data_IF_751017942609
#
_entry.id   IF_751017942609
#
_cell.length_a   1.000
_cell.length_b   1.000
_cell.length_c   1.000
_cell.angle_alpha   90.00
_cell.angle_beta   90.00
_cell.angle_gamma   90.00
#
_symmetry.space_group_name_H-M   'P 1'
#
loop_
_entity.id
_entity.type
_entity.pdbx_description
1 polymer ?
#
# COMPACT_ATOMS: atom_id res chain seq x y z
N UNK A 1 9.12 -4.93 36.86
CA UNK A 1 7.83 -5.51 36.78
C UNK A 1 7.24 -6.20 38.14
N UNK A 2 6.74 -4.57 38.77
CA UNK A 2 6.48 -5.68 40.70
C UNK A 2 4.99 -5.34 40.66
N UNK A 3 4.43 -5.98 41.33
CA UNK A 3 2.88 -6.37 41.12
C UNK A 3 2.21 -5.31 42.19
N UNK A 4 3.29 -4.91 42.94
CA UNK A 4 2.95 -3.87 44.05
C UNK A 4 2.56 -2.33 43.58
N UNK A 5 3.12 -1.94 42.72
CA UNK A 5 2.99 -0.80 42.11
C UNK A 5 1.58 -0.83 40.91
N UNK A 6 0.73 -1.82 40.87
CA UNK A 6 -0.60 -1.83 40.02
C UNK A 6 -1.41 -1.87 41.29
N UNK A 7 -1.59 -2.63 42.67
CA UNK A 7 -2.26 -2.72 43.66
C UNK A 7 -3.49 -1.35 43.81
N UNK A 8 -2.88 -0.01 43.18
CA UNK A 8 -3.62 1.56 43.41
C UNK A 8 -4.64 1.26 42.76
N UNK A 9 -4.06 0.79 41.41
CA UNK A 9 -5.39 0.56 40.06
C UNK A 9 -6.51 -0.04 40.01
N UNK A 10 -6.63 -0.81 41.63
CA UNK A 10 -7.53 -1.63 41.30
C UNK A 10 -7.72 -3.11 39.98
N UNK A 11 -8.83 -3.74 39.71
CA UNK A 11 -9.04 -4.89 39.32
C UNK A 11 -8.53 -4.90 37.84
N UNK A 12 -9.03 -3.88 37.00
CA UNK A 12 -7.73 -3.57 35.75
C UNK A 12 -7.13 -3.33 35.61
N UNK A 13 -5.91 -3.78 36.58
CA UNK A 13 -4.79 -3.17 36.42
C UNK A 13 -3.60 -4.99 36.43
N UNK A 14 -4.42 -5.93 36.41
CA UNK A 14 -3.79 -7.03 36.17
C UNK A 14 -3.28 -7.42 35.12
N UNK A 15 -3.40 -7.19 34.10
CA UNK A 15 -3.04 -6.66 33.00
C UNK A 15 -1.31 -6.04 33.11
N UNK A 16 -1.42 -5.39 33.86
CA UNK A 16 -0.23 -3.81 34.04
C UNK A 16 -0.60 -2.54 33.78
N UNK A 17 -0.12 -1.53 34.18
CA UNK A 17 -1.10 -0.42 33.96
C UNK A 17 0.05 0.66 33.15
N UNK A 18 -0.22 1.10 32.08
CA UNK A 18 0.61 2.40 31.47
C UNK A 18 0.48 3.85 31.90
N UNK A 19 1.03 4.21 32.81
CA UNK A 19 1.28 5.54 33.32
C UNK A 19 1.51 6.63 32.26
N UNK A 20 0.70 7.64 31.86
CA UNK A 20 1.60 8.65 30.75
C UNK A 20 0.84 10.02 31.23
N UNK A 21 2.36 10.70 31.53
CA UNK A 21 2.42 12.06 32.19
C UNK A 21 2.38 12.96 30.99
N UNK A 22 1.89 13.81 30.49
CA UNK A 22 1.70 14.90 29.64
C UNK A 22 2.16 16.09 30.42
N UNK A 23 3.10 17.03 29.26
CA UNK A 23 4.22 18.00 29.70
C UNK A 23 2.94 19.23 30.20
N UNK A 24 3.03 19.72 31.09
CA UNK A 24 2.14 20.82 31.71
C UNK A 24 3.02 21.77 31.70
N UNK A 25 2.12 23.03 30.63
CA UNK A 25 2.85 24.43 29.99
C UNK A 25 3.23 24.80 31.76
N UNK A 26 4.80 25.62 31.94
CA UNK A 26 5.49 26.48 32.70
C UNK A 26 4.83 28.16 32.68
N UNK A 27 4.73 28.69 33.63
CA UNK A 27 4.69 29.87 33.34
C UNK A 27 6.33 30.58 32.83
N UNK A 28 6.59 31.26 31.75
CA UNK A 28 7.58 31.96 31.25
C UNK A 28 8.10 32.24 30.10
N UNK A 29 8.96 32.61 29.15
CA UNK A 29 9.10 32.96 27.79
C UNK A 29 7.91 32.08 27.32
N UNK A 30 7.57 32.56 26.00
CA UNK A 30 6.87 31.57 25.28
C UNK A 30 8.07 30.68 24.65
N UNK A 31 7.62 29.83 24.04
CA UNK A 31 8.00 28.46 23.22
C UNK A 31 7.79 28.36 21.91
N UNK A 32 8.26 28.95 20.78
CA UNK A 32 7.75 28.21 19.62
C UNK A 32 8.49 27.13 19.32
N UNK A 33 7.38 25.95 19.09
CA UNK A 33 8.28 24.52 18.78
C UNK A 33 7.75 24.13 17.15
N UNK A 34 8.62 23.95 16.06
CA UNK A 34 8.43 24.09 14.87
C UNK A 34 8.57 22.43 14.84
N UNK A 35 7.72 21.61 14.30
CA UNK A 35 7.95 19.96 13.82
C UNK A 35 7.67 20.14 12.45
N UNK A 36 8.63 19.51 11.64
CA UNK A 36 8.57 19.02 10.72
C UNK A 36 9.02 17.46 10.50
N UNK A 37 7.76 16.88 9.41
CA UNK A 37 7.71 15.40 9.34
C UNK A 37 7.73 15.29 8.07
N UNK A 38 8.55 13.92 7.90
CA UNK A 38 8.59 13.76 6.46
C UNK A 38 8.66 12.27 6.47
N UNK A 39 7.44 11.57 5.22
CA UNK A 39 7.45 10.16 5.22
C UNK A 39 7.32 9.60 3.79
N UNK A 40 8.09 8.32 3.62
CA UNK A 40 7.98 8.04 2.01
C UNK A 40 7.16 6.72 2.41
N UNK A 41 6.66 5.94 1.72
CA UNK A 41 5.83 4.62 1.91
C UNK A 41 5.69 4.13 0.52
N UNK A 42 5.33 2.91 0.54
CA UNK A 42 5.57 1.77 -0.31
C UNK A 42 4.80 0.42 -0.37
N UNK A 43 4.59 -0.41 -1.20
CA UNK A 43 3.56 -1.36 -1.29
C UNK A 43 4.56 -2.41 -0.46
N UNK A 44 3.87 -3.03 0.88
CA UNK A 44 4.56 -3.81 1.65
C UNK A 44 4.72 -5.38 0.48
N UNK A 45 3.46 -5.38 -0.53
CA UNK A 45 3.92 -6.68 -1.60
C UNK A 45 2.91 -6.33 -2.37
N UNK A 46 3.26 -6.48 -3.51
CA UNK A 46 2.62 -6.76 -5.57
C UNK A 46 2.50 -7.69 -5.63
N UNK A 47 1.61 -7.86 -6.18
CA UNK A 47 1.22 -9.64 -7.32
C UNK A 47 1.93 -9.52 -8.33
N UNK A 48 2.59 -10.30 -8.81
CA UNK A 48 3.09 -10.15 -10.09
C UNK A 48 1.94 -10.67 -10.69
N UNK A 49 2.22 -9.76 -11.92
CA UNK A 49 1.04 -9.22 -13.09
C UNK A 49 2.21 -10.25 -14.45
N UNK A 50 0.88 -11.30 -15.14
CA UNK A 50 1.36 -11.69 -16.23
C UNK A 50 1.57 -10.61 -17.37
N UNK A 51 2.27 -10.79 -18.51
CA UNK A 51 2.33 -9.81 -19.69
C UNK A 51 0.48 -9.94 -20.01
N UNK A 52 0.82 -8.97 -20.87
CA UNK A 52 -0.89 -9.27 -21.80
C UNK A 52 -0.70 -10.57 -22.39
N UNK A 53 0.18 -10.75 -23.31
CA UNK A 53 0.11 -11.83 -24.33
C UNK A 53 -0.18 -13.27 -23.72
N UNK A 54 0.45 -13.82 -22.32
CA UNK A 54 0.32 -14.68 -21.53
C UNK A 54 -0.92 -14.61 -21.01
N UNK A 55 -1.65 -13.40 -20.40
CA UNK A 55 -3.04 -13.71 -20.10
C UNK A 55 -3.54 -14.11 -21.43
N UNK A 56 -3.87 -13.29 -22.76
CA UNK A 56 -4.58 -13.66 -23.86
C UNK A 56 -4.23 -15.21 -23.82
N UNK A 57 -3.39 -15.99 -23.67
CA UNK A 57 -3.06 -17.05 -23.97
C UNK A 57 -3.67 -18.20 -22.61
N UNK A 58 -3.43 -17.58 -21.53
CA UNK A 58 -3.92 -18.53 -20.45
C UNK A 58 -5.65 -18.21 -20.47
N UNK A 59 -6.13 -17.61 -20.70
CA UNK A 59 -7.32 -16.92 -21.13
C UNK A 59 -8.24 -17.83 -22.16
N UNK A 60 -7.68 -18.28 -23.10
CA UNK A 60 -7.92 -18.89 -24.49
C UNK A 60 -7.94 -20.76 -23.57
N UNK A 61 -6.63 -20.97 -23.31
CA UNK A 61 -6.74 -22.24 -21.92
C UNK A 61 -7.48 -22.82 -21.86
N UNK A 62 -8.25 -21.47 -20.76
CA UNK A 62 -9.18 -21.79 -19.37
C UNK A 62 -10.47 -21.77 -19.83
N UNK A 63 -10.67 -20.83 -21.27
CA UNK A 63 -11.97 -21.81 -22.48
C UNK A 63 -11.93 -22.77 -23.11
N UNK A 64 -11.12 -23.52 -23.52
CA UNK A 64 -10.98 -24.43 -24.27
C UNK A 64 -10.95 -25.85 -23.14
N UNK A 65 -10.23 -25.76 -21.87
CA UNK A 65 -10.36 -26.75 -21.03
C UNK A 65 -11.60 -26.76 -20.57
N UNK A 66 -12.92 -25.75 -20.88
CA UNK A 66 -14.20 -25.39 -20.41
C UNK A 66 -15.19 -26.03 -21.75
N UNK A 67 -14.47 -26.35 -22.79
CA UNK A 67 -15.12 -26.73 -23.89
C UNK A 67 -16.02 -25.79 -24.78
N UNK A 68 -14.96 -24.28 -24.56
CA UNK A 68 -16.26 -23.36 -24.61
C UNK A 68 -14.72 -22.93 -25.78
N UNK A 69 -15.21 -21.81 -26.86
CA UNK A 69 -14.35 -21.37 -28.36
C UNK A 69 -13.55 -20.21 -27.04
N UNK A 70 -12.01 -20.39 -27.82
CA UNK A 70 -10.94 -19.53 -27.12
C UNK A 70 -11.81 -17.72 -27.45
N UNK A 71 -10.96 -17.18 -26.61
CA UNK A 71 -11.74 -15.66 -26.63
C UNK A 71 -10.96 -14.60 -27.62
N UNK A 72 -9.48 -15.04 -27.93
CA UNK A 72 -8.63 -14.31 -28.64
C UNK A 72 -8.20 -15.31 -29.86
N UNK A 73 -8.06 -14.66 -31.48
CA UNK A 73 -7.75 -15.44 -32.16
C UNK A 73 -5.85 -15.05 -31.81
N UNK A 74 -5.46 -16.12 -32.78
CA UNK A 74 -3.77 -16.63 -32.43
C UNK A 74 -3.26 -15.12 -33.40
N UNK A 75 -3.95 -14.50 -34.06
CA UNK A 75 -3.36 -13.67 -34.89
C UNK A 75 -3.74 -12.38 -34.20
N UNK A 76 -4.35 -12.20 -33.62
CA UNK A 76 -4.85 -11.00 -31.88
C UNK A 76 -3.47 -11.05 -31.27
N UNK A 77 -3.28 -12.39 -30.40
CA UNK A 77 -2.46 -12.77 -29.91
C UNK A 77 -0.87 -12.29 -30.19
N UNK A 78 -0.41 -12.31 -31.45
CA UNK A 78 0.84 -12.72 -32.48
C UNK A 78 0.93 -10.84 -32.97
N UNK A 79 -0.20 -10.03 -33.05
CA UNK A 79 -0.56 -8.93 -33.18
C UNK A 79 0.08 -7.84 -31.43
N UNK A 80 -0.81 -8.57 -30.57
CA UNK A 80 -0.01 -8.08 -29.56
C UNK A 80 1.40 -7.73 -28.88
N UNK A 81 1.94 -9.12 -29.27
CA UNK A 81 3.49 -9.36 -28.96
C UNK A 81 4.20 -8.86 -29.82
N UNK A 82 4.10 -8.46 -30.82
CA UNK A 82 4.48 -7.62 -32.08
C UNK A 82 4.45 -6.17 -31.74
N UNK A 83 3.64 -5.95 -30.73
CA UNK A 83 3.31 -4.53 -30.42
C UNK A 83 2.86 -3.79 -31.64
N UNK A 84 2.23 -4.47 -32.88
CA UNK A 84 2.52 -4.13 -34.13
C UNK A 84 1.58 -2.66 -34.28
N UNK A 85 0.71 -2.61 -33.34
CA UNK A 85 -0.38 -1.01 -33.08
C UNK A 85 -0.70 -1.00 -31.49
N UNK A 86 0.07 -0.26 -30.89
CA UNK A 86 -0.10 -0.43 -29.41
C UNK A 86 -1.55 0.38 -28.99
N UNK A 87 -2.03 1.11 -29.82
CA UNK A 87 -3.68 1.36 -29.46
C UNK A 87 -4.77 -0.16 -29.84
N UNK A 88 -4.43 -1.01 -30.54
CA UNK A 88 -5.38 -1.49 -31.48
C UNK A 88 -5.14 -2.61 -30.24
N UNK A 89 -3.83 -3.09 -29.98
CA UNK A 89 -3.74 -4.19 -29.08
C UNK A 89 -2.56 -3.84 -27.86
N UNK A 90 -3.10 -2.99 -27.04
CA UNK A 90 -2.17 -2.80 -25.70
C UNK A 90 -1.99 -3.87 -24.87
N UNK A 91 -0.74 -3.84 -24.51
CA UNK A 91 -0.59 -4.50 -23.70
C UNK A 91 0.29 -3.78 -22.50
N UNK A 92 -0.14 -3.60 -21.76
CA UNK A 92 -0.14 -2.21 -20.80
C UNK A 92 -0.33 -2.80 -19.15
N UNK A 93 0.68 -2.54 -18.37
CA UNK A 93 0.75 -3.30 -17.07
C UNK A 93 -0.01 -2.06 -16.63
N UNK A 94 -1.09 -2.04 -16.11
CA UNK A 94 -2.02 -1.37 -14.92
C UNK A 94 -1.58 -1.03 -13.93
N UNK A 95 -0.94 -1.94 -12.98
CA UNK A 95 -0.77 -1.65 -11.80
C UNK A 95 0.16 -0.72 -11.85
N UNK A 96 1.21 -0.73 -12.61
CA UNK A 96 3.08 0.53 -12.99
C UNK A 96 2.14 1.26 -13.42
N UNK A 97 0.95 1.54 -14.53
CA UNK A 97 0.58 2.36 -14.83
C UNK A 97 -0.14 3.48 -14.17
N UNK A 98 -1.08 3.11 -12.96
CA UNK A 98 -2.09 3.90 -12.25
C UNK A 98 -1.11 4.01 -10.96
N UNK A 99 -0.08 3.03 -10.64
CA UNK A 99 0.35 3.61 -9.13
C UNK A 99 1.57 3.73 -9.23
N UNK A 100 2.13 5.00 -8.58
CA UNK A 100 3.38 5.59 -7.88
C UNK A 100 4.49 4.47 -7.23
N UNK A 101 5.58 4.53 -7.57
CA UNK A 101 6.18 3.56 -6.62
C UNK A 101 6.58 3.94 -4.96
N UNK A 102 6.53 5.48 -5.09
CA UNK A 102 6.61 6.16 -4.14
C UNK A 102 5.66 6.99 -3.52
N UNK A 103 4.95 6.78 -2.20
CA UNK A 103 3.93 7.89 -1.74
C UNK A 103 5.09 8.84 -0.57
N UNK A 104 4.60 9.99 -0.67
CA UNK A 104 5.45 10.86 -0.42
C UNK A 104 4.27 11.50 1.12
N UNK A 105 4.60 11.69 2.16
CA UNK A 105 3.89 12.40 2.95
C UNK A 105 5.07 13.65 3.58
N UNK A 106 4.10 15.29 3.91
CA UNK A 106 4.84 15.85 4.43
C UNK A 106 3.99 16.77 5.53
N UNK A 107 3.68 16.94 6.60
CA UNK A 107 3.28 17.42 7.59
C UNK A 107 4.40 18.56 8.34
N UNK A 108 3.87 19.87 8.54
CA UNK A 108 4.80 20.80 9.39
C UNK A 108 3.42 21.44 10.68
N UNK A 109 4.08 21.16 11.75
CA UNK A 109 3.31 22.09 12.98
C UNK A 109 3.81 22.59 13.41
N UNK A 110 3.48 24.19 14.11
CA UNK A 110 3.69 24.96 15.14
C UNK A 110 3.09 25.19 15.89
N UNK A 111 3.84 25.20 17.25
CA UNK A 111 3.46 24.99 18.79
C UNK A 111 3.50 25.97 19.57
N UNK A 112 2.88 27.34 20.02
CA UNK A 112 3.46 28.30 20.73
C UNK A 112 2.84 28.12 22.33
#
# INVERSE_FOLDING_TARGET
KDASATAVYGIRGANGVILIETKKGKVGKPQVMVDYNQGITTFTKVPDLVDGVTYMRLANEALVTRGQQPKYSEETINRTATKYDPLLYPDVNWLDAVHDKYGQNRQATVNV
#
